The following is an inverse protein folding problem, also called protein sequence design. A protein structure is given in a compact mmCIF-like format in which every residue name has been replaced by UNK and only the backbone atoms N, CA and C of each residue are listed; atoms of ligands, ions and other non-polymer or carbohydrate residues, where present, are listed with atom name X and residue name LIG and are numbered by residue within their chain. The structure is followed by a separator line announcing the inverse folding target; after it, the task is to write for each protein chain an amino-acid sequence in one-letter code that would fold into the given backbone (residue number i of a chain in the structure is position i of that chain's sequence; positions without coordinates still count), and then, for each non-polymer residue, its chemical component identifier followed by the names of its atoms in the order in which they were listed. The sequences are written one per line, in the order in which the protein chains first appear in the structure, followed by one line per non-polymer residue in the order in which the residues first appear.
data_IF_758870804249
#
_entry.id   IF_758870804249
#
_cell.length_a   1.000
_cell.length_b   1.000
_cell.length_c   1.000
_cell.angle_alpha   90.00
_cell.angle_beta   90.00
_cell.angle_gamma   90.00
#
_symmetry.space_group_name_H-M   'P 1'
#
loop_
_entity.id
_entity.type
_entity.pdbx_description
1 polymer ?
#
# COMPACT_ATOMS: atom_id res chain seq x y z
N UNK A 1 -2.91 10.80 -28.65
CA UNK A 1 -2.28 10.44 -28.02
C UNK A 1 -1.58 10.11 -27.73
N UNK A 2 -1.30 10.20 -27.74
CA UNK A 2 -0.34 9.42 -27.57
C UNK A 2 -0.43 9.06 -26.66
N UNK A 3 -0.13 9.13 -27.36
CA UNK A 3 -0.02 9.27 -26.40
C UNK A 3 -0.13 8.17 -25.67
N UNK A 4 0.51 7.89 -25.61
CA UNK A 4 0.82 7.08 -24.97
C UNK A 4 1.51 7.60 -23.93
N UNK A 5 0.98 7.27 -22.86
CA UNK A 5 1.80 7.53 -21.29
C UNK A 5 2.13 6.98 -20.71
N UNK A 6 3.54 6.22 -20.30
CA UNK A 6 3.97 5.18 -19.20
C UNK A 6 3.43 5.29 -18.31
N UNK A 7 2.81 6.29 -17.65
CA UNK A 7 2.66 6.26 -16.08
C UNK A 7 0.84 6.14 -15.94
N UNK A 8 0.47 6.44 -17.12
CA UNK A 8 -0.97 5.95 -17.36
C UNK A 8 -1.29 4.72 -17.39
N UNK A 9 -0.46 3.86 -17.82
CA UNK A 9 -0.60 2.46 -17.75
C UNK A 9 0.17 2.02 -16.68
N UNK A 10 0.75 2.92 -15.29
CA UNK A 10 1.13 2.38 -14.53
C UNK A 10 0.39 3.20 -13.11
N UNK A 11 -1.09 3.52 -13.93
CA UNK A 11 -1.58 4.12 -12.54
C UNK A 11 -2.19 3.31 -11.89
N UNK A 12 -2.10 3.79 -10.50
CA UNK A 12 -2.80 2.44 -9.42
C UNK A 12 -4.25 2.60 -9.75
N UNK A 13 -4.37 1.36 -9.21
CA UNK A 13 -6.33 1.10 -9.08
C UNK A 13 -6.79 2.34 -8.32
N UNK A 14 -8.44 2.44 -8.72
CA UNK A 14 -8.90 2.88 -7.57
C UNK A 14 -8.60 2.16 -6.20
N UNK A 15 -8.68 3.50 -5.04
CA UNK A 15 -8.41 3.16 -4.12
C UNK A 15 -7.34 2.33 -3.34
N UNK A 16 -5.80 2.57 -4.23
CA UNK A 16 -4.41 2.00 -4.44
C UNK A 16 -4.09 2.93 -3.39
N UNK A 17 -3.32 2.85 -2.10
CA UNK A 17 -2.49 3.28 -1.70
C UNK A 17 -1.55 2.94 -1.88
N UNK A 18 -0.41 4.43 -1.18
CA UNK A 18 1.49 4.31 -2.01
C UNK A 18 1.78 3.99 -0.90
N UNK A 19 2.32 2.70 -0.37
CA UNK A 19 3.21 2.34 0.61
C UNK A 19 4.68 2.57 0.54
N UNK A 20 5.52 2.56 1.27
CA UNK A 20 7.15 2.58 1.19
C UNK A 20 7.39 1.61 2.10
N UNK A 21 8.95 0.99 1.86
CA UNK A 21 9.50 0.57 2.77
C UNK A 21 9.85 0.96 3.92
N UNK A 22 9.35 0.27 4.92
CA UNK A 22 9.60 0.72 6.24
C UNK A 22 8.31 1.03 7.29
N UNK A 23 7.53 1.22 5.98
CA UNK A 23 6.03 1.92 6.58
C UNK A 23 5.24 0.73 7.78
N UNK A 24 4.48 0.70 8.46
CA UNK A 24 3.90 -0.08 9.21
C UNK A 24 2.47 -0.19 9.11
N UNK A 25 2.08 -1.52 8.91
CA UNK A 25 0.75 -1.24 8.47
C UNK A 25 0.01 -3.03 8.89
N UNK A 26 -1.25 -3.09 8.76
CA UNK A 26 -1.79 -4.18 9.48
C UNK A 26 -2.80 -4.79 8.20
N UNK A 27 -3.27 -5.88 8.73
CA UNK A 27 -3.46 -6.89 7.62
C UNK A 27 -5.02 -6.65 7.61
N UNK A 28 -6.18 -6.29 6.57
CA UNK A 28 -7.49 -6.61 6.58
C UNK A 28 -8.03 -7.89 6.55
N UNK A 29 -6.78 -8.84 6.10
CA UNK A 29 -7.74 -10.31 5.62
C UNK A 29 -6.75 -11.41 6.50
N UNK A 30 -7.64 -12.37 6.87
CA UNK A 30 -6.50 -13.42 7.07
C UNK A 30 -5.87 -14.26 5.95
N UNK A 31 -4.53 -14.14 6.02
CA UNK A 31 -3.55 -14.75 5.30
C UNK A 31 -3.38 -15.86 6.03
N UNK A 32 -2.39 -16.71 5.17
CA UNK A 32 -2.06 -18.13 5.69
C UNK A 32 -0.65 -17.77 6.90
N UNK A 33 -1.31 -18.19 8.57
CA UNK A 33 -0.88 -17.54 9.58
C UNK A 33 -0.78 -16.12 10.34
N UNK A 34 -0.94 -15.65 8.92
CA UNK A 34 -1.32 -13.99 9.87
C UNK A 34 -2.75 -13.52 9.71
N UNK A 35 -3.73 -13.65 11.48
CA UNK A 35 -4.89 -13.38 11.07
C UNK A 35 -4.94 -11.70 10.81
N UNK A 36 -6.94 -11.49 10.71
CA UNK A 36 -7.13 -10.12 10.31
C UNK A 36 -6.57 -9.16 11.33
N UNK A 37 -6.32 -7.99 10.99
CA UNK A 37 -5.58 -7.09 12.43
C UNK A 37 -4.20 -7.22 12.71
N UNK A 38 -3.43 -8.46 12.13
CA UNK A 38 -2.21 -8.62 12.18
C UNK A 38 -1.02 -7.14 11.98
N UNK A 39 -0.41 -6.82 12.77
CA UNK A 39 0.67 -5.35 11.96
C UNK A 39 1.82 -6.62 11.57
N UNK A 40 2.16 -5.22 10.78
CA UNK A 40 4.01 -5.51 10.33
C UNK A 40 4.08 -4.01 9.69
N UNK A 41 4.90 -4.38 8.82
CA UNK A 41 5.94 -3.58 8.21
C UNK A 41 6.78 -4.36 6.75
N UNK A 42 6.37 -3.10 6.02
CA UNK A 42 6.72 -3.02 4.17
C UNK A 42 7.80 -3.31 4.50
N UNK A 43 8.03 -4.83 3.73
CA UNK A 43 9.79 -4.88 3.21
C UNK A 43 9.98 -4.79 2.08
N UNK A 44 9.12 -4.66 1.28
CA UNK A 44 9.37 -4.26 -0.43
C UNK A 44 8.21 -3.84 -1.14
N UNK A 45 8.42 -3.04 -1.33
CA UNK A 45 7.55 -2.25 -2.66
C UNK A 45 7.62 -1.56 -3.99
N UNK A 46 6.93 -2.99 -4.83
CA UNK A 46 7.13 -3.20 -6.21
C UNK A 46 5.49 -3.34 -6.86
N UNK A 47 6.07 -3.00 -8.35
CA UNK A 47 4.64 -3.67 -8.85
C UNK A 47 4.79 -2.93 -10.37
N UNK A 48 3.90 -3.23 -11.34
CA UNK A 48 4.46 -2.81 -12.87
C UNK A 48 2.83 -2.07 -13.40
N UNK A 49 1.77 -2.54 -12.96
CA UNK A 49 0.24 -1.60 -13.24
C UNK A 49 -0.28 -1.36 -11.96
N UNK A 50 0.00 -1.88 -11.05
CA UNK A 50 -0.15 -1.40 -9.34
C UNK A 50 0.70 -1.80 -8.47
N UNK A 51 1.12 -1.25 -7.29
CA UNK A 51 1.69 -1.62 -6.30
C UNK A 51 1.47 -2.59 -5.82
N UNK A 52 2.47 -3.76 -5.01
CA UNK A 52 2.47 -4.94 -4.90
C UNK A 52 3.39 -4.42 -3.70
N UNK A 53 3.29 -5.27 -2.43
CA UNK A 53 4.02 -5.32 -1.01
C UNK A 53 4.27 -6.79 -0.63
N UNK A 54 5.57 -6.72 0.43
CA UNK A 54 5.80 -7.94 0.96
C UNK A 54 6.05 -7.41 2.11
N UNK A 55 5.40 -8.04 3.43
CA UNK A 55 4.92 -7.40 4.17
C UNK A 55 5.70 -8.53 5.35
N UNK A 56 6.56 -7.85 6.50
CA UNK A 56 6.79 -9.26 7.56
C UNK A 56 5.95 -8.73 8.58
N UNK A 57 5.16 -9.65 8.92
CA UNK A 57 3.92 -9.23 10.37
C UNK A 57 4.68 -9.64 11.58
N UNK A 58 4.25 -9.13 12.61
CA UNK A 58 4.71 -9.02 13.93
C UNK A 58 5.15 -10.49 14.44
N UNK A 59 4.91 -11.84 13.64
CA UNK A 59 4.61 -13.09 14.22
C UNK A 59 5.89 -13.66 13.17
N UNK A 60 6.09 -13.14 12.77
CA UNK A 60 7.78 -13.38 12.02
C UNK A 60 7.42 -14.25 10.92
N UNK A 61 6.26 -13.73 9.87
CA UNK A 61 6.09 -14.34 9.07
C UNK A 61 5.40 -13.34 7.77
N UNK A 62 6.14 -13.89 6.56
CA UNK A 62 5.99 -12.99 5.54
C UNK A 62 5.30 -13.39 4.40
N UNK A 63 5.04 -12.32 3.89
CA UNK A 63 3.79 -12.77 2.84
C UNK A 63 4.28 -11.30 1.15
N UNK A 64 3.89 -12.09 0.16
CA UNK A 64 4.08 -11.05 -0.85
C UNK A 64 3.20 -11.31 -1.80
N UNK A 65 2.58 -10.22 -2.44
CA UNK A 65 1.66 -10.04 -3.72
C UNK A 65 0.56 -9.19 -2.95
N UNK A 66 1.06 -8.90 -1.82
CA UNK A 66 -0.44 -8.10 -1.29
C UNK A 66 -0.23 -6.82 -1.99
N UNK A 67 -1.86 -6.22 -2.08
CA UNK A 67 -1.86 -5.11 -2.33
C UNK A 67 -3.11 -3.91 -1.55
N UNK A 68 -3.46 -3.19 -1.80
CA UNK A 68 -4.09 -1.72 -1.01
C UNK A 68 -5.22 -2.89 -0.48
N UNK A 69 -6.08 -4.29 -1.20
CA UNK A 69 -7.16 -5.03 -0.51
C UNK A 69 -6.59 -5.21 0.80
N UNK A 70 -5.23 -5.74 0.81
CA UNK A 70 -5.14 -6.47 2.06
C UNK A 70 -4.28 -5.92 2.91
N UNK A 71 -4.05 -4.79 3.24
CA UNK A 71 -3.06 -3.87 3.88
C UNK A 71 -3.77 -2.28 4.34
N UNK A 72 -3.55 -2.37 5.60
CA UNK A 72 -4.40 -0.96 6.09
C UNK A 72 -2.85 -0.05 6.74
N UNK A 73 -2.94 1.04 6.32
CA UNK A 73 -1.46 1.53 6.92
C UNK A 73 -1.81 1.98 8.37
N UNK A 74 -0.74 2.22 9.49
CA UNK A 74 -0.99 2.45 10.38
C UNK A 74 -0.02 3.70 11.00
N UNK A 75 -1.08 3.64 12.13
CA UNK A 75 1.07 5.15 12.44
C UNK A 75 0.90 6.24 11.52
N UNK A 76 2.17 5.98 11.10
CA UNK A 76 2.77 7.06 10.71
C UNK A 76 2.47 6.71 9.44
N UNK A 77 2.70 6.20 8.20
CA UNK A 77 2.33 5.87 7.53
C UNK A 77 0.84 6.59 6.74
N UNK A 78 -0.18 5.82 8.76
CA UNK A 78 -1.55 6.53 7.81
C UNK A 78 -1.19 7.98 7.89
N UNK A 79 -0.97 8.67 8.90
CA UNK A 79 -0.41 10.14 9.06
C UNK A 79 -0.40 10.46 7.52
N UNK A 80 1.08 10.03 7.17
CA UNK A 80 1.28 10.53 5.76
C UNK A 80 0.04 10.90 4.70
N UNK A 81 -0.54 9.26 4.25
CA UNK A 81 -1.71 9.04 3.29
C UNK A 81 -2.67 10.46 3.81
N UNK A 82 -2.84 10.22 4.85
CA UNK A 82 -3.90 11.35 5.09
C UNK A 82 -3.59 12.69 4.51
N UNK A 83 -2.50 13.16 4.58
CA UNK A 83 -2.14 14.36 4.95
C UNK A 83 -1.66 14.46 3.27
N UNK A 84 -1.18 13.75 2.78
CA UNK A 84 -1.22 13.67 0.98
C UNK A 84 -2.43 13.81 0.04
N UNK A 85 -3.63 12.93 1.03
CA UNK A 85 -4.94 13.17 -0.03
C UNK A 85 -5.63 14.36 0.39
N UNK A 86 -5.21 15.30 1.25
CA UNK A 86 -5.79 16.36 1.81
C UNK A 86 -5.08 17.79 1.02
N UNK A 87 -3.87 17.24 0.68
CA UNK A 87 -3.21 18.13 -0.43
C UNK A 87 -3.31 17.89 -1.45
N UNK A 88 -4.00 16.31 -2.01
CA UNK A 88 -3.89 16.19 -3.25
C UNK A 88 -5.75 17.23 -3.49
N UNK A 89 -6.64 16.83 -2.87
CA UNK A 89 -7.77 17.58 -2.87
C UNK A 89 -7.57 18.93 -2.80
N UNK A 90 -6.79 19.60 -1.94
CA UNK A 90 -6.78 21.10 -2.35
C UNK A 90 -6.78 21.49 -3.61
N UNK A 91 -5.43 21.13 -4.13
CA UNK A 91 -4.61 21.14 -5.34
C UNK A 91 -5.55 20.47 -6.36
N UNK A 92 -6.69 20.12 -6.55
CA UNK A 92 -7.53 19.55 -6.99
C UNK A 92 -8.62 20.67 -7.58
N UNK A 93 -8.69 22.27 -6.05
CA UNK A 93 -9.81 22.71 -6.88
C UNK A 93 -9.38 23.95 -7.84
#
# INVERSE_FOLDING_TARGET
MPLWKPHSLANPHEGQIDLRIGDKVRSTVDLAGVAAGTEGKVILANGFNWQRYRVRFDNAIEHGDLDHRHLEPIGRAARRLAKAERVAARSAR
#
